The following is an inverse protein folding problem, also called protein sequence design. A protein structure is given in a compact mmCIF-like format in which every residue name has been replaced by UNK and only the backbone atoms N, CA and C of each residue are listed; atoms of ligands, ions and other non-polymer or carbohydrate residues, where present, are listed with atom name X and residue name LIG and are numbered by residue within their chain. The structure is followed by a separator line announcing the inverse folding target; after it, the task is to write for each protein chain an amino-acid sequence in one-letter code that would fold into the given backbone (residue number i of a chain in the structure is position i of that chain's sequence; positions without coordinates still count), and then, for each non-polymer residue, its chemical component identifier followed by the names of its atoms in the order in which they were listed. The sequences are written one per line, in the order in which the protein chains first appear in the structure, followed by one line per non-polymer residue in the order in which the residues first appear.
data_IF_240548274515
#
_entry.id   IF_240548274515
#
_cell.length_a   1.000
_cell.length_b   1.000
_cell.length_c   1.000
_cell.angle_alpha   90.00
_cell.angle_beta   90.00
_cell.angle_gamma   90.00
#
_symmetry.space_group_name_H-M   'P 1'
#
loop_
_entity.id
_entity.type
_entity.pdbx_description
1 polymer ?
#
# COMPACT_ATOMS: atom_id res chain seq x y z
N UNK A 1 -2.26 2.60 -30.32
CA UNK A 1 -2.54 3.97 -29.90
C UNK A 1 -2.18 3.94 -28.83
N UNK A 2 -0.98 5.78 -28.44
CA UNK A 2 -0.72 5.96 -26.95
C UNK A 2 -1.42 6.66 -26.03
N UNK A 3 -2.61 6.13 -25.53
CA UNK A 3 -3.35 6.88 -25.04
C UNK A 3 -2.79 7.93 -23.53
N UNK A 4 -3.53 9.14 -23.44
CA UNK A 4 -3.03 9.82 -22.02
C UNK A 4 -4.08 9.48 -21.11
N UNK A 5 -3.37 9.14 -19.99
CA UNK A 5 -4.25 9.07 -18.94
C UNK A 5 -4.05 10.26 -17.53
N UNK A 6 -5.06 10.55 -16.53
CA UNK A 6 -4.43 11.39 -15.52
C UNK A 6 -4.55 10.42 -14.35
N UNK A 7 -3.72 10.45 -13.83
CA UNK A 7 -3.50 9.91 -12.30
C UNK A 7 -3.59 10.65 -10.81
N UNK A 8 -4.50 10.67 -10.41
CA UNK A 8 -4.95 11.78 -9.51
C UNK A 8 -4.05 11.28 -8.25
N UNK A 9 -3.08 11.65 -7.81
CA UNK A 9 -2.75 11.62 -6.07
C UNK A 9 -2.46 12.57 -5.88
N UNK A 10 -3.38 12.76 -4.36
CA UNK A 10 -3.70 13.87 -3.53
C UNK A 10 -2.52 14.54 -3.15
N UNK A 11 -1.82 13.82 -2.98
CA UNK A 11 -0.38 14.54 -2.24
C UNK A 11 0.76 13.80 -3.33
N UNK A 12 1.43 13.61 -4.19
CA UNK A 12 2.34 13.39 -4.78
C UNK A 12 3.06 12.83 -4.04
N UNK A 13 4.01 11.92 -4.71
CA UNK A 13 5.40 11.75 -4.22
C UNK A 13 5.64 11.18 -2.87
N UNK A 14 4.49 10.79 -1.97
CA UNK A 14 4.31 10.73 -0.41
C UNK A 14 5.37 9.46 -0.26
N UNK A 15 6.32 8.99 0.77
CA UNK A 15 6.89 8.46 1.16
C UNK A 15 6.54 7.21 1.28
N UNK A 16 5.09 7.13 1.64
CA UNK A 16 4.59 5.90 2.71
C UNK A 16 3.67 5.36 1.11
N UNK A 17 3.53 5.90 -0.11
CA UNK A 17 2.70 5.76 -1.74
C UNK A 17 3.85 5.27 -2.48
N UNK A 18 4.55 4.98 -2.44
CA UNK A 18 5.97 4.39 -3.66
C UNK A 18 5.45 3.78 -4.63
N UNK A 19 4.23 2.78 -4.46
CA UNK A 19 3.86 1.96 -5.17
C UNK A 19 3.07 2.28 -6.11
N UNK A 20 2.46 3.92 -5.86
CA UNK A 20 1.76 4.27 -6.67
C UNK A 20 2.70 4.72 -7.95
N UNK A 21 3.99 5.27 -7.27
CA UNK A 21 4.66 5.72 -8.51
C UNK A 21 5.71 4.83 -9.12
N UNK A 22 5.51 3.20 -8.59
CA UNK A 22 6.49 2.06 -8.90
C UNK A 22 5.27 1.83 -10.27
N UNK A 23 3.98 2.03 -10.05
CA UNK A 23 2.71 1.77 -10.77
C UNK A 23 3.01 2.40 -11.85
N UNK A 24 2.92 3.59 -12.28
CA UNK A 24 2.94 5.04 -12.89
C UNK A 24 4.11 4.74 -13.69
N UNK A 25 5.67 4.16 -13.17
CA UNK A 25 6.42 4.44 -14.25
C UNK A 25 6.78 3.23 -14.65
N UNK A 26 6.04 2.17 -14.49
CA UNK A 26 5.76 0.77 -15.57
C UNK A 26 4.97 0.41 -16.06
N UNK A 27 4.16 1.45 -16.55
CA UNK A 27 2.91 1.57 -17.44
C UNK A 27 4.11 1.74 -19.21
N UNK A 28 3.79 1.05 -20.48
CA UNK A 28 4.26 0.60 -21.50
C UNK A 28 3.32 1.92 -22.24
N UNK A 29 2.41 1.51 -22.34
CA UNK A 29 1.31 1.58 -23.41
C UNK A 29 0.84 3.25 -23.42
N UNK A 30 0.88 4.03 -22.17
CA UNK A 30 -0.35 5.21 -21.67
C UNK A 30 0.82 5.74 -21.24
N UNK A 31 0.92 7.02 -21.73
CA UNK A 31 1.10 8.17 -20.83
C UNK A 31 0.24 8.76 -20.16
N UNK A 32 1.03 8.86 -18.22
CA UNK A 32 0.69 8.76 -17.84
C UNK A 32 1.18 10.45 -17.41
N UNK A 33 -0.12 11.44 -16.88
CA UNK A 33 0.13 12.84 -15.84
C UNK A 33 -0.63 12.39 -14.45
N UNK A 34 0.09 13.08 -13.70
CA UNK A 34 -0.19 13.29 -12.11
C UNK A 34 -0.56 14.52 -11.79
N UNK A 35 -1.95 14.41 -11.22
CA UNK A 35 -3.18 15.52 -10.76
C UNK A 35 -2.69 15.50 -9.60
N UNK A 36 -2.24 16.33 -8.64
CA UNK A 36 -2.41 16.47 -6.85
C UNK A 36 -3.22 17.67 -6.79
N UNK A 37 -3.27 17.52 -5.56
CA UNK A 37 -3.74 18.46 -4.66
C UNK A 37 -3.02 20.10 -4.26
N UNK A 38 -1.94 19.03 -3.88
CA UNK A 38 -0.62 19.86 -3.40
C UNK A 38 0.89 18.87 -2.75
N UNK A 39 1.62 19.20 -2.89
CA UNK A 39 3.08 18.62 -2.36
C UNK A 39 2.93 18.26 -1.01
N UNK A 40 3.37 16.96 -0.11
CA UNK A 40 3.20 16.48 0.87
C UNK A 40 3.88 17.46 1.46
N UNK A 41 3.92 17.68 2.78
CA UNK A 41 4.58 18.36 3.82
C UNK A 41 5.79 18.07 4.16
N UNK A 42 6.21 16.58 3.96
CA UNK A 42 6.97 15.97 4.37
C UNK A 42 7.94 15.58 3.33
N UNK A 43 8.63 14.78 3.92
CA UNK A 43 9.92 13.95 3.03
C UNK A 43 9.04 13.36 1.82
N UNK A 44 9.22 13.75 0.91
CA UNK A 44 9.19 13.07 -0.53
C UNK A 44 10.08 11.98 -1.13
N UNK A 45 9.59 11.32 -2.35
CA UNK A 45 10.24 10.45 -3.25
C UNK A 45 10.31 10.98 -4.36
N UNK A 46 11.87 10.88 -4.95
CA UNK A 46 11.74 11.57 -6.12
C UNK A 46 11.19 11.06 -7.26
N UNK A 47 10.06 11.69 -7.78
CA UNK A 47 9.58 11.95 -9.13
C UNK A 47 9.90 13.01 -10.34
N UNK A 48 9.22 12.66 -11.52
CA UNK A 48 9.55 13.85 -12.60
C UNK A 48 8.44 14.72 -12.47
N UNK A 49 8.53 15.69 -11.90
CA UNK A 49 8.17 16.88 -11.42
C UNK A 49 7.32 17.45 -12.99
N UNK A 50 8.31 17.01 -14.26
CA UNK A 50 7.21 18.27 -15.56
C UNK A 50 5.80 17.08 -15.62
N UNK A 51 5.59 15.92 -15.30
CA UNK A 51 4.74 15.52 -15.10
C UNK A 51 3.51 15.36 -14.34
N UNK A 52 3.94 16.15 -13.54
CA UNK A 52 2.91 16.71 -11.90
C UNK A 52 2.20 18.13 -11.82
N UNK A 53 1.18 18.12 -12.31
CA UNK A 53 0.16 19.43 -12.03
C UNK A 53 -0.56 19.42 -10.63
N UNK A 54 -0.30 20.84 -10.28
CA UNK A 54 -1.15 21.12 -8.69
C UNK A 54 -2.11 21.98 -8.50
N UNK A 55 -3.00 21.43 -8.21
CA UNK A 55 -3.97 22.72 -7.92
C UNK A 55 -3.95 23.93 -6.83
N UNK A 56 -3.38 23.05 -5.59
CA UNK A 56 -2.85 24.64 -4.77
C UNK A 56 -0.99 24.43 -5.29
N UNK A 57 -0.92 25.78 -6.29
CA UNK A 57 0.62 26.14 -6.56
C UNK A 57 1.11 27.23 -5.37
N UNK A 58 0.79 27.14 -4.49
CA UNK A 58 1.29 27.86 -3.55
C UNK A 58 0.37 29.38 -3.21
N UNK A 59 1.01 30.06 -1.86
CA UNK A 59 0.30 30.75 -1.61
C UNK A 59 -1.30 31.03 -1.37
N UNK A 60 -1.79 31.97 -0.57
CA UNK A 60 -3.31 32.01 -0.29
C UNK A 60 -4.65 31.88 -1.45
N UNK A 61 -4.30 32.49 -2.40
CA UNK A 61 -4.50 31.90 -3.72
C UNK A 61 -4.82 30.19 -4.21
N UNK A 62 -3.54 29.88 -3.80
CA UNK A 62 -3.35 28.02 -4.03
C UNK A 62 -4.36 27.37 -3.14
N UNK A 63 -4.63 28.04 -2.14
CA UNK A 63 -4.95 27.06 -0.74
C UNK A 63 -6.82 27.69 -1.06
N UNK A 64 -6.75 28.38 -1.51
CA UNK A 64 -8.25 28.93 -1.65
C UNK A 64 -8.92 27.88 -2.81
N UNK A 65 -8.03 27.33 -4.22
CA UNK A 65 -8.57 26.81 -5.30
C UNK A 65 -8.30 25.58 -4.78
N UNK A 66 -7.34 24.99 -3.76
CA UNK A 66 -7.40 23.71 -3.17
C UNK A 66 -9.21 23.04 -2.28
N UNK A 67 -9.49 24.29 -1.74
CA UNK A 67 -10.45 24.44 -1.12
C UNK A 67 -12.04 24.21 -2.06
N UNK A 68 -11.58 25.17 -2.94
CA UNK A 68 -13.07 25.45 -4.31
C UNK A 68 -12.92 23.66 -4.63
N UNK A 69 -11.83 23.50 -4.92
CA UNK A 69 -11.82 22.07 -5.61
C UNK A 69 -12.40 21.28 -5.19
N UNK A 70 -11.95 21.01 -3.79
CA UNK A 70 -12.10 19.68 -2.84
C UNK A 70 -14.06 19.92 -2.61
N UNK A 71 -14.16 21.15 -2.16
CA UNK A 71 -15.69 21.32 -1.72
C UNK A 71 -16.48 21.33 -2.99
N UNK A 72 -16.50 22.09 -3.83
CA UNK A 72 -17.46 22.91 -4.65
C UNK A 72 -17.06 21.72 -6.26
N UNK A 73 -15.94 21.32 -6.60
CA UNK A 73 -15.50 20.73 -7.51
C UNK A 73 -15.22 21.25 -8.67
N UNK A 74 -15.12 23.28 -8.19
CA UNK A 74 -14.51 24.06 -9.09
C UNK A 74 -13.10 23.85 -9.26
N UNK A 75 -12.74 23.19 -11.05
CA UNK A 75 -11.52 23.06 -11.37
C UNK A 75 -10.91 24.70 -11.82
N UNK A 76 -9.59 24.93 -11.13
CA UNK A 76 -8.97 26.17 -11.55
C UNK A 76 -8.52 25.92 -13.22
N UNK A 77 -8.94 27.58 -13.73
CA UNK A 77 -8.58 27.85 -14.91
C UNK A 77 -7.20 27.14 -15.83
N UNK A 78 -5.62 27.17 -15.26
CA UNK A 78 -4.97 26.72 -14.94
C UNK A 78 -4.87 25.10 -15.83
N UNK A 79 -5.67 24.41 -14.46
CA UNK A 79 -6.03 23.08 -14.75
C UNK A 79 -6.59 22.30 -15.97
N UNK A 80 -7.77 23.54 -16.05
CA UNK A 80 -8.77 23.27 -17.38
C UNK A 80 -8.33 23.53 -18.33
N UNK A 81 -7.17 24.25 -18.42
CA UNK A 81 -6.63 24.54 -19.97
C UNK A 81 -5.52 23.27 -20.24
N UNK A 82 -5.39 22.66 -19.02
CA UNK A 82 -3.95 21.82 -19.11
C UNK A 82 -5.06 20.50 -19.60
N UNK A 83 -6.07 20.45 -19.40
CA UNK A 83 -6.80 19.02 -19.07
C UNK A 83 -7.24 19.37 -20.75
N UNK A 84 -7.85 20.37 -21.13
CA UNK A 84 -8.12 20.86 -23.13
C UNK A 84 -7.06 20.83 -23.66
N UNK A 85 -5.52 20.86 -23.40
CA UNK A 85 -4.66 20.23 -24.00
C UNK A 85 -3.96 18.75 -23.89
N UNK A 86 -4.42 18.63 -22.55
CA UNK A 86 -3.73 16.59 -22.42
C UNK A 86 -4.96 15.66 -23.13
N UNK A 87 -5.93 16.35 -23.02
CA UNK A 87 -7.09 15.26 -23.49
C UNK A 87 -7.02 13.94 -23.00
N UNK A 88 -7.36 13.60 -21.55
CA UNK A 88 -7.12 12.09 -20.92
C UNK A 88 -8.06 11.69 -21.49
N UNK A 89 -7.72 10.18 -21.82
CA UNK A 89 -9.01 8.90 -22.30
C UNK A 89 -9.49 8.29 -20.59
N UNK A 90 -8.92 8.47 -19.78
CA UNK A 90 -9.36 7.83 -18.54
C UNK A 90 -8.71 8.92 -17.51
N UNK A 91 -9.48 8.73 -16.02
CA UNK A 91 -8.78 9.29 -14.50
C UNK A 91 -8.85 8.06 -14.02
N UNK A 92 -7.95 7.70 -13.41
CA UNK A 92 -7.51 6.52 -12.36
C UNK A 92 -7.00 7.79 -11.21
N UNK A 93 -7.88 7.65 -10.06
CA UNK A 93 -7.78 8.09 -8.51
C UNK A 93 -6.87 6.86 -7.87
N UNK A 94 -5.91 7.14 -7.35
CA UNK A 94 -5.76 6.55 -6.17
C UNK A 94 -6.59 6.79 -4.39
N UNK A 95 -6.81 5.90 -4.00
CA UNK A 95 -7.44 6.08 -2.55
C UNK A 95 -8.48 6.20 -2.80
N UNK A 96 -9.85 5.93 -2.50
CA UNK A 96 -11.03 5.45 -2.28
C UNK A 96 -11.37 7.28 -1.85
N UNK A 97 -11.36 7.75 -1.05
CA UNK A 97 -11.55 9.25 -0.83
C UNK A 97 -11.08 10.30 -1.18
N UNK A 98 -9.91 10.07 -2.34
CA UNK A 98 -9.25 10.76 -3.31
C UNK A 98 -10.30 10.58 -4.71
N UNK A 99 -10.66 9.13 -5.10
CA UNK A 99 -12.16 9.83 -5.82
C UNK A 99 -13.04 10.48 -5.79
N UNK A 100 -13.47 10.80 -4.73
CA UNK A 100 -15.02 11.49 -4.12
C UNK A 100 -14.33 12.94 -4.87
N UNK A 101 -12.86 13.26 -4.83
CA UNK A 101 -12.12 14.57 -5.12
C UNK A 101 -11.89 14.81 -6.34
N UNK A 102 -11.66 13.93 -6.97
CA UNK A 102 -11.25 13.70 -8.44
C UNK A 102 -12.67 13.58 -9.07
N UNK A 103 -13.48 13.09 -8.64
CA UNK A 103 -14.92 12.63 -9.85
C UNK A 103 -15.68 14.14 -10.20
N UNK A 104 -15.80 15.11 -10.11
CA UNK A 104 -15.82 16.31 -10.57
C UNK A 104 -15.45 16.56 -11.55
N UNK A 105 -14.14 16.48 -11.62
CA UNK A 105 -13.42 16.23 -12.99
C UNK A 105 -14.26 15.18 -14.09
N UNK A 106 -13.62 14.06 -13.81
CA UNK A 106 -14.22 12.70 -14.69
C UNK A 106 -15.78 12.88 -14.87
N UNK A 107 -16.75 13.39 -14.22
CA UNK A 107 -18.08 14.33 -14.51
C UNK A 107 -18.12 15.46 -15.99
N UNK A 108 -17.38 16.10 -15.22
CA UNK A 108 -17.44 17.96 -16.03
C UNK A 108 -16.67 17.58 -17.87
N UNK A 109 -15.32 16.18 -17.73
CA UNK A 109 -15.25 16.21 -19.11
C UNK A 109 -15.55 14.68 -19.60
N UNK A 110 -16.73 14.22 -19.05
CA UNK A 110 -17.21 12.99 -18.97
C UNK A 110 -16.39 11.66 -19.59
N UNK A 111 -15.14 11.94 -18.80
CA UNK A 111 -14.41 10.64 -18.21
C UNK A 111 -14.75 9.14 -17.89
N UNK A 112 -14.29 8.27 -18.07
CA UNK A 112 -14.17 6.99 -17.32
C UNK A 112 -13.35 7.27 -15.85
N UNK A 113 -13.87 7.16 -14.53
CA UNK A 113 -13.38 7.18 -13.45
C UNK A 113 -12.82 5.68 -12.85
N UNK A 114 -11.71 5.50 -12.52
CA UNK A 114 -11.03 4.29 -11.53
C UNK A 114 -10.22 4.76 -10.60
N UNK A 115 -10.70 3.64 -10.05
CA UNK A 115 -10.41 4.17 -8.49
C UNK A 115 -10.07 2.48 -7.61
N UNK A 116 -8.48 3.20 -7.39
CA UNK A 116 -7.45 1.73 -6.46
C UNK A 116 -8.33 1.93 -5.07
N UNK A 117 -7.97 1.06 -4.36
CA UNK A 117 -8.10 1.11 -2.94
C UNK A 117 -6.93 0.46 -2.30
N UNK A 118 -6.63 0.74 -0.94
CA UNK A 118 -5.03 0.44 -0.61
C UNK A 118 -4.93 0.05 0.92
N UNK A 119 -6.54 0.04 1.45
CA UNK A 119 -6.67 -0.50 2.93
C UNK A 119 -6.97 0.63 4.02
N UNK A 120 -6.37 1.29 4.36
CA UNK A 120 -6.96 2.06 5.41
C UNK A 120 -8.69 2.85 5.16
N UNK A 121 -8.23 3.09 3.63
CA UNK A 121 -9.15 3.98 3.30
C UNK A 121 -10.81 3.59 3.20
N UNK A 122 -10.60 2.25 3.33
CA UNK A 122 -12.15 1.56 3.21
C UNK A 122 -12.12 0.46 4.34
N UNK A 123 -10.83 -0.03 5.31
CA UNK A 123 -11.30 -0.82 6.31
C UNK A 123 -11.61 -0.20 7.55
N UNK A 124 -11.46 0.86 7.85
CA UNK A 124 -12.09 2.36 8.32
C UNK A 124 -13.67 2.12 8.34
N UNK A 125 -13.97 2.09 10.08
CA UNK A 125 -15.69 2.61 10.27
C UNK A 125 -15.71 3.35 9.74
N UNK A 126 -17.18 4.06 9.25
CA UNK A 126 -17.40 5.27 9.40
C UNK A 126 -17.47 6.29 10.52
N UNK A 127 -17.95 6.00 11.35
CA UNK A 127 -17.65 6.60 12.63
C UNK A 127 -16.05 7.02 13.42
N UNK A 128 -14.93 6.39 12.82
CA UNK A 128 -13.64 6.57 12.67
C UNK A 128 -13.21 7.66 11.44
N UNK A 129 -13.89 7.35 10.29
CA UNK A 129 -14.21 8.24 8.94
C UNK A 129 -14.36 9.60 9.65
N UNK A 130 -15.45 9.73 10.20
CA UNK A 130 -16.13 10.84 10.38
C UNK A 130 -15.11 11.84 11.55
N UNK A 131 -14.32 11.21 12.33
CA UNK A 131 -13.56 11.65 13.47
C UNK A 131 -12.02 12.00 12.63
N UNK A 132 -12.16 11.92 11.48
CA UNK A 132 -10.59 11.89 10.68
C UNK A 132 -10.08 13.25 10.82
N UNK A 133 -8.98 13.61 10.89
CA UNK A 133 -8.61 14.69 10.68
C UNK A 133 -8.44 15.37 9.10
N UNK A 134 -8.57 14.31 8.51
CA UNK A 134 -8.37 14.49 7.07
C UNK A 134 -9.88 14.85 6.47
N UNK A 135 -9.56 16.26 5.94
CA UNK A 135 -11.61 16.90 4.91
C UNK A 135 -11.59 15.65 4.16
N UNK A 136 -10.65 15.18 3.63
CA UNK A 136 -11.20 13.85 2.14
C UNK A 136 -11.76 13.12 2.87
N UNK A 137 -11.71 12.33 3.99
CA UNK A 137 -12.33 11.51 4.61
C UNK A 137 -13.68 11.74 4.78
N UNK A 138 -13.88 12.85 4.97
CA UNK A 138 -15.29 13.29 5.25
C UNK A 138 -16.25 13.91 4.30
N UNK A 139 -15.79 14.06 3.24
CA UNK A 139 -16.31 14.29 1.38
C UNK A 139 -16.16 12.78 0.99
N UNK A 140 -15.71 11.90 1.50
CA UNK A 140 -16.23 10.75 0.73
C UNK A 140 -17.18 10.67 1.64
N UNK A 141 -17.71 10.67 2.40
CA UNK A 141 -18.90 9.78 3.34
C UNK A 141 -19.95 10.44 2.94
N UNK A 142 -19.62 12.00 3.06
CA UNK A 142 -20.54 12.68 2.23
C UNK A 142 -20.98 12.24 0.45
N UNK A 143 -19.99 11.84 0.00
CA UNK A 143 -19.95 11.56 -1.94
C UNK A 143 -20.20 10.50 -2.22
N UNK A 144 -20.12 9.03 -0.96
CA UNK A 144 -20.02 7.89 -1.11
C UNK A 144 -21.00 7.14 -2.32
N UNK A 145 -22.58 7.89 -2.32
CA UNK A 145 -23.48 7.23 -3.18
C UNK A 145 -23.20 7.79 -4.24
N UNK A 146 -22.81 8.82 -4.68
CA UNK A 146 -22.27 9.26 -5.97
C UNK A 146 -21.22 8.55 -6.59
N UNK A 147 -19.97 8.57 -5.75
CA UNK A 147 -18.90 8.14 -6.18
C UNK A 147 -19.19 6.93 -7.09
N UNK A 148 -19.93 5.65 -5.76
CA UNK A 148 -20.52 4.22 -6.27
C UNK A 148 -20.96 4.53 -7.41
N UNK A 149 -21.84 5.33 -7.72
CA UNK A 149 -22.68 5.51 -9.31
C UNK A 149 -21.89 6.24 -10.27
N UNK A 150 -20.33 6.61 -10.21
CA UNK A 150 -19.80 7.64 -11.40
C UNK A 150 -18.87 6.50 -11.22
N UNK A 151 -18.24 6.22 -10.53
CA UNK A 151 -16.70 5.29 -10.28
C UNK A 151 -17.35 4.02 -11.78
N UNK A 152 -16.03 4.06 -12.76
CA UNK A 152 -16.46 3.05 -13.87
C UNK A 152 -15.63 1.36 -13.54
N UNK A 153 -14.90 1.45 -12.87
CA UNK A 153 -14.42 0.11 -12.39
C UNK A 153 -13.62 0.74 -10.85
N UNK A 154 -13.64 -0.32 -9.83
CA UNK A 154 -12.71 0.24 -8.37
C UNK A 154 -11.64 -1.31 -8.79
N UNK A 155 -10.09 -0.98 -8.36
CA UNK A 155 -9.65 -1.77 -8.41
C UNK A 155 -9.37 -2.50 -6.68
N UNK A 156 -8.93 -3.75 -6.68
CA UNK A 156 -8.74 -4.14 -5.24
C UNK A 156 -7.38 -4.64 -5.40
N UNK A 157 -6.52 -4.97 -4.01
CA UNK A 157 -5.27 -5.52 -4.09
C UNK A 157 -5.67 -6.82 -3.47
N UNK A 158 -6.94 -7.22 -2.63
CA UNK A 158 -7.31 -8.12 -2.30
C UNK A 158 -8.72 -8.68 -2.06
N UNK A 159 -9.14 -10.02 -2.61
CA UNK A 159 -10.07 -10.42 -1.93
C UNK A 159 -11.09 -9.85 -0.45
N UNK A 160 -9.91 -9.61 0.41
CA UNK A 160 -10.55 -8.94 1.84
C UNK A 160 -10.66 -7.43 1.44
N UNK A 161 -10.26 -7.20 0.96
CA UNK A 161 -10.90 -5.84 0.35
C UNK A 161 -12.18 -5.72 -0.66
N UNK A 162 -12.39 -6.70 -1.52
CA UNK A 162 -13.50 -6.77 -2.35
C UNK A 162 -14.20 -6.66 -1.93
N UNK A 163 -14.73 -8.05 -0.39
CA UNK A 163 -15.68 -8.01 0.48
C UNK A 163 -16.26 -6.98 1.40
N UNK A 164 -15.42 -5.83 1.81
CA UNK A 164 -15.38 -4.71 2.39
C UNK A 164 -15.97 -3.66 1.58
N UNK A 165 -15.92 -3.49 0.33
CA UNK A 165 -16.55 -2.74 -0.43
C UNK A 165 -17.71 -3.24 -1.02
N UNK A 166 -18.43 -4.01 -0.79
CA UNK A 166 -19.47 -4.50 -0.81
C UNK A 166 -20.31 -4.68 -0.04
N UNK A 167 -19.33 -5.10 1.38
CA UNK A 167 -20.85 -5.02 2.14
C UNK A 167 -21.12 -3.71 2.79
N UNK A 168 -19.86 -2.82 2.84
CA UNK A 168 -20.16 -1.39 3.74
C UNK A 168 -19.90 -0.18 3.02
N UNK A 169 -19.58 -0.40 1.65
CA UNK A 169 -19.19 1.02 0.68
C UNK A 169 -20.28 1.12 -0.45
N UNK A 170 -21.17 -0.27 -0.57
CA UNK A 170 -22.09 -0.49 -1.58
C UNK A 170 -21.69 -0.52 -2.89
N UNK A 171 -20.20 -0.95 -3.24
CA UNK A 171 -19.95 -0.97 -4.30
C UNK A 171 -20.78 -2.36 -5.35
N UNK A 172 -21.31 -2.43 -6.67
CA UNK A 172 -21.47 -3.41 -7.65
C UNK A 172 -20.60 -4.25 -7.86
N UNK A 173 -20.19 -5.68 -7.24
CA UNK A 173 -19.43 -6.80 -7.51
C UNK A 173 -18.66 -6.66 -9.07
N UNK A 174 -19.78 -6.43 -10.07
CA UNK A 174 -19.58 -6.17 -11.21
C UNK A 174 -18.44 -5.05 -11.96
N UNK A 175 -18.23 -4.02 -10.86
CA UNK A 175 -17.37 -2.95 -10.88
C UNK A 175 -15.86 -3.03 -9.87
N UNK A 176 -15.81 -4.38 -9.60
CA UNK A 176 -14.97 -4.48 -8.80
C UNK A 176 -13.77 -5.63 -9.59
N UNK A 177 -12.65 -5.17 -9.36
CA UNK A 177 -12.08 -5.56 -10.28
C UNK A 177 -10.58 -5.98 -9.46
N UNK A 178 -9.92 -7.28 -9.38
CA UNK A 178 -8.85 -7.34 -8.12
C UNK A 178 -8.05 -7.54 -9.44
N UNK A 179 -6.78 -6.37 -8.92
CA UNK A 179 -5.32 -6.52 -9.30
C UNK A 179 -4.08 -5.94 -8.44
N UNK A 180 -3.28 -6.72 -7.85
CA UNK A 180 -2.46 -6.94 -6.92
C UNK A 180 -1.06 -5.88 -7.40
N UNK A 181 -1.03 -5.12 -6.02
CA UNK A 181 0.25 -4.91 -5.85
C UNK A 181 1.39 -5.94 -6.85
N UNK A 182 1.85 -5.38 -7.18
CA UNK A 182 3.46 -5.81 -8.03
C UNK A 182 4.70 -6.00 -7.69
N UNK A 183 5.90 -6.35 -6.88
CA UNK A 183 6.97 -6.71 -6.30
C UNK A 183 8.34 -6.37 -8.09
N UNK A 184 9.08 -5.48 -7.93
CA UNK A 184 10.42 -5.57 -9.30
C UNK A 184 11.15 -6.38 -8.87
N UNK A 185 10.92 -7.64 -9.66
CA UNK A 185 11.16 -8.93 -9.44
C UNK A 185 13.25 -8.33 -9.96
N UNK A 186 13.44 -8.12 -10.53
CA UNK A 186 14.77 -7.36 -10.46
C UNK A 186 15.28 -6.60 -9.61
N UNK A 187 15.01 -5.64 -9.01
CA UNK A 187 15.35 -5.03 -7.87
C UNK A 187 15.66 -5.67 -6.73
N UNK A 188 14.18 -6.98 -6.33
CA UNK A 188 14.46 -7.78 -5.24
C UNK A 188 15.18 -9.04 -5.59
N UNK A 189 15.95 -9.51 -5.61
CA UNK A 189 17.17 -10.65 -5.94
C UNK A 189 17.65 -11.29 -4.63
N UNK A 190 17.77 -12.28 -4.52
CA UNK A 190 18.08 -13.10 -3.49
C UNK A 190 19.89 -12.90 -3.71
N UNK A 191 20.48 -12.36 -3.30
CA UNK A 191 22.10 -12.22 -3.47
C UNK A 191 23.01 -12.96 -2.24
N UNK A 192 22.41 -12.99 -1.38
CA UNK A 192 23.60 -12.98 -0.09
C UNK A 192 22.97 -14.20 0.93
N UNK A 193 24.42 -14.87 1.62
CA UNK A 193 24.06 -15.39 3.27
C UNK A 193 23.03 -14.75 4.02
N UNK A 194 21.90 -15.51 4.41
CA UNK A 194 21.12 -14.73 5.65
C UNK A 194 21.62 -14.96 7.03
N UNK A 195 21.80 -14.01 7.91
CA UNK A 195 22.38 -14.08 9.04
C UNK A 195 21.65 -14.53 9.99
N UNK A 196 22.12 -15.96 10.72
CA UNK A 196 21.48 -16.70 11.46
C UNK A 196 20.87 -16.07 13.07
N UNK A 197 19.77 -15.93 12.73
CA UNK A 197 18.55 -15.32 14.41
C UNK A 197 18.80 -13.41 14.24
N UNK A 198 18.70 -13.48 12.57
CA UNK A 198 18.72 -11.98 12.60
C UNK A 198 16.50 -12.02 11.89
N UNK A 199 16.51 -10.98 12.44
CA UNK A 199 14.66 -11.12 13.02
C UNK A 199 14.27 -9.41 12.03
N UNK A 200 13.75 -9.14 10.77
CA UNK A 200 13.97 -8.20 10.57
C UNK A 200 12.51 -7.77 10.62
N UNK A 201 11.99 -6.50 11.08
CA UNK A 201 10.91 -5.64 10.92
C UNK A 201 10.75 -4.41 10.26
N UNK A 202 9.76 -4.02 9.31
CA UNK A 202 9.83 -2.80 7.96
C UNK A 202 8.43 -2.87 8.19
N UNK A 203 8.27 -1.71 8.84
CA UNK A 203 7.14 -0.67 9.15
C UNK A 203 6.77 0.43 9.47
N UNK A 204 5.68 1.01 9.22
CA UNK A 204 5.12 2.65 10.32
C UNK A 204 5.22 2.24 11.81
N UNK A 205 5.70 2.74 12.83
CA UNK A 205 5.64 2.90 14.06
C UNK A 205 4.18 2.95 14.70
N UNK A 206 3.28 2.52 14.53
CA UNK A 206 1.85 2.36 14.91
C UNK A 206 1.51 1.20 15.17
N UNK A 207 0.40 1.26 15.95
CA UNK A 207 -0.39 -0.16 16.51
C UNK A 207 -1.18 -1.08 15.36
N UNK A 208 -1.25 -0.89 14.07
CA UNK A 208 -1.99 -1.45 13.50
C UNK A 208 -0.55 -2.16 13.24
N UNK A 209 0.86 -2.33 12.86
CA UNK A 209 1.71 -3.03 12.40
C UNK A 209 2.08 -3.79 13.38
N UNK A 210 1.72 -3.80 15.02
CA UNK A 210 2.06 -4.86 15.74
C UNK A 210 3.37 -5.19 16.27
N UNK A 211 4.53 -4.73 16.50
CA UNK A 211 5.56 -4.54 16.98
C UNK A 211 5.61 -5.14 18.49
N UNK A 212 5.05 -4.34 19.22
CA UNK A 212 4.98 -4.84 21.04
C UNK A 212 4.40 -6.27 20.86
N UNK A 213 3.92 -7.17 19.85
CA UNK A 213 3.85 -8.81 19.75
C UNK A 213 5.14 -8.95 19.18
N UNK A 214 5.55 -8.56 18.29
CA UNK A 214 7.04 -9.52 18.11
C UNK A 214 7.93 -9.09 19.07
N UNK A 215 7.86 -8.03 19.90
CA UNK A 215 8.92 -7.47 21.44
C UNK A 215 8.65 -8.99 22.20
N UNK A 216 7.03 -8.47 22.86
CA UNK A 216 6.99 -9.82 23.11
C UNK A 216 7.41 -11.60 22.73
N UNK A 217 6.73 -11.43 21.98
CA UNK A 217 7.68 -13.09 21.51
C UNK A 217 8.91 -13.35 21.36
N UNK A 218 9.55 -12.41 21.09
CA UNK A 218 11.32 -12.25 20.73
C UNK A 218 11.73 -12.43 22.04
N UNK A 219 11.18 -12.05 23.17
CA UNK A 219 11.45 -11.82 24.64
C UNK A 219 11.14 -13.71 25.41
N UNK A 220 10.22 -14.36 24.68
CA UNK A 220 10.37 -15.15 25.46
C UNK A 220 11.11 -16.51 24.23
N UNK A 221 11.66 -15.74 23.31
CA UNK A 221 13.21 -16.79 22.38
C UNK A 221 14.45 -16.72 22.97
N UNK A 222 14.87 -15.75 23.81
CA UNK A 222 16.28 -14.85 24.08
C UNK A 222 16.85 -15.69 24.79
N UNK A 223 16.63 -16.55 25.89
CA UNK A 223 17.13 -17.40 26.21
C UNK A 223 17.36 -18.93 25.29
N UNK A 224 16.77 -19.30 24.39
CA UNK A 224 17.08 -20.25 24.07
C UNK A 224 18.09 -20.17 22.53
N UNK A 225 17.98 -18.92 22.05
CA UNK A 225 18.37 -18.41 20.76
C UNK A 225 19.55 -16.50 21.46
N UNK A 226 20.45 -17.28 21.78
CA UNK A 226 21.28 -16.05 22.77
C UNK A 226 21.91 -15.18 21.48
N UNK A 227 22.00 -15.46 20.19
CA UNK A 227 22.60 -14.47 18.82
C UNK A 227 21.49 -14.26 18.27
N UNK A 228 19.85 -14.30 19.15
CA UNK A 228 18.93 -13.85 18.09
C UNK A 228 18.89 -12.18 18.38
N UNK A 229 18.62 -10.94 17.38
CA UNK A 229 18.67 -9.79 17.35
C UNK A 229 17.17 -9.28 16.48
N UNK A 230 16.78 -8.20 16.60
CA UNK A 230 15.67 -7.86 15.33
C UNK A 230 16.19 -6.47 15.54
N UNK A 231 16.45 -5.77 14.42
CA UNK A 231 16.70 -5.12 13.34
C UNK A 231 15.00 -4.44 12.78
N UNK A 232 14.31 -3.15 13.86
CA UNK A 232 13.46 -2.34 13.27
C UNK A 232 13.67 -1.05 12.49
N UNK A 233 13.28 -1.02 11.25
CA UNK A 233 12.91 -0.26 10.14
C UNK A 233 11.57 0.38 10.19
N UNK A 234 11.36 1.98 10.32
CA UNK A 234 10.57 2.64 10.00
C UNK A 234 10.60 3.76 11.16
N UNK A 235 9.51 4.37 11.01
CA UNK A 235 9.33 5.65 12.01
C UNK A 235 7.69 5.86 12.49
N UNK A 236 7.48 6.29 13.42
CA UNK A 236 6.10 6.75 13.68
C UNK A 236 5.77 7.46 15.01
N UNK A 237 4.37 7.83 15.09
CA UNK A 237 4.35 8.82 16.65
C UNK A 237 4.37 7.71 17.72
N UNK A 238 4.71 6.27 17.38
CA UNK A 238 4.83 5.38 18.65
C UNK A 238 6.42 4.96 19.12
N UNK A 239 7.30 5.55 18.04
CA UNK A 239 8.78 5.56 17.83
C UNK A 239 9.11 5.17 19.35
N UNK A 240 9.28 6.47 20.64
CA UNK A 240 10.12 6.57 22.08
C UNK A 240 9.08 5.42 22.38
N UNK A 241 7.97 5.04 22.61
CA UNK A 241 7.35 3.83 23.15
C UNK A 241 7.95 3.16 23.24
N UNK A 242 8.18 2.75 21.89
CA UNK A 242 8.44 1.02 21.09
C UNK A 242 10.18 1.05 21.58
N UNK A 243 11.05 1.93 21.66
CA UNK A 243 12.36 1.73 21.71
C UNK A 243 12.03 1.72 23.03
N UNK A 244 11.95 2.67 24.29
CA UNK A 244 11.42 2.34 25.57
C UNK A 244 11.41 0.36 26.05
N UNK A 245 10.53 0.08 25.35
CA UNK A 245 9.81 -0.81 25.37
C UNK A 245 10.85 -2.26 25.19
N UNK A 246 11.26 -1.90 23.84
CA UNK A 246 12.16 -2.97 23.41
C UNK A 246 13.87 -2.81 24.45
N UNK A 247 13.65 -1.80 24.86
CA UNK A 247 15.22 -1.95 25.81
C UNK A 247 14.97 -2.63 27.14
N UNK A 248 13.63 -2.51 27.56
CA UNK A 248 13.23 -3.48 28.57
C UNK A 248 13.21 -4.61 28.74
N UNK A 249 12.79 -4.92 27.33
CA UNK A 249 12.09 -6.99 27.00
C UNK A 249 13.43 -7.37 26.05
N UNK A 250 14.07 -6.97 25.62
CA UNK A 250 15.28 -7.32 24.95
C UNK A 250 16.44 -6.50 24.84
N UNK A 251 17.03 -5.64 25.74
CA UNK A 251 17.78 -4.98 26.05
C UNK A 251 18.99 -4.48 24.50
N UNK A 252 20.12 -4.42 24.61
CA UNK A 252 21.24 -4.29 23.10
C UNK A 252 20.57 -5.21 21.93
N UNK A 253 19.69 -6.06 21.72
CA UNK A 253 19.26 -7.16 20.92
C UNK A 253 18.42 -6.53 19.34
N UNK A 254 18.20 -5.07 19.98
CA UNK A 254 17.01 -3.95 19.30
C UNK A 254 17.67 -3.30 18.96
N UNK A 255 17.95 -2.79 17.41
CA UNK A 255 18.63 -1.47 16.80
C UNK A 255 16.98 -1.25 15.90
N UNK A 256 16.89 0.15 16.22
CA UNK A 256 15.87 0.96 15.62
C UNK A 256 16.57 2.12 14.40
N UNK A 257 16.40 1.46 12.80
CA UNK A 257 16.84 2.27 12.22
C UNK A 257 16.41 3.56 11.45
N UNK A 258 15.40 3.84 12.46
CA UNK A 258 13.97 4.93 11.93
C UNK A 258 14.25 4.69 10.24
N UNK A 259 13.08 6.04 9.83
CA UNK A 259 12.75 5.80 8.31
C UNK A 259 13.99 6.07 7.45
N UNK A 260 13.94 4.37 6.22
CA UNK A 260 14.99 4.39 5.60
C UNK A 260 14.54 4.66 3.98
N UNK A 261 15.55 4.54 3.02
CA UNK A 261 15.39 4.23 2.32
C UNK A 261 14.96 2.89 1.51
N UNK A 262 14.36 2.79 0.27
CA UNK A 262 14.28 1.34 -0.05
C UNK A 262 15.49 0.92 -0.92
N UNK A 263 16.24 0.99 -0.62
CA UNK A 263 17.49 0.43 -1.24
C UNK A 263 18.18 0.00 0.33
N UNK A 264 18.35 0.74 1.59
CA UNK A 264 18.64 0.40 2.75
C UNK A 264 17.83 -1.09 3.27
N UNK A 265 16.21 -0.50 2.98
CA UNK A 265 15.65 -1.60 3.48
C UNK A 265 15.61 -2.97 2.40
N UNK A 266 16.21 -2.61 1.03
CA UNK A 266 16.40 -4.23 0.24
C UNK A 266 17.88 -4.54 1.15
N UNK A 267 18.68 -4.12 1.15
CA UNK A 267 20.00 -4.04 2.36
C UNK A 267 19.74 -5.34 3.15
N UNK A 268 19.07 -4.60 4.04
CA UNK A 268 18.57 -5.22 5.16
C UNK A 268 17.71 -6.53 5.07
N UNK A 269 17.46 -6.99 3.90
CA UNK A 269 16.45 -7.85 3.54
C UNK A 269 17.26 -8.98 3.50
N UNK A 270 18.30 -8.60 2.69
CA UNK A 270 19.37 -9.75 2.25
C UNK A 270 20.37 -10.22 3.13
N UNK A 271 20.11 -9.54 4.53
CA UNK A 271 20.64 -10.28 5.51
C UNK A 271 19.70 -10.96 6.32
N UNK A 272 18.23 -10.73 6.51
CA UNK A 272 17.52 -10.98 7.03
C UNK A 272 17.34 -12.78 7.24
N UNK A 273 17.03 -13.08 8.64
CA UNK A 273 16.86 -14.46 8.33
C UNK A 273 15.48 -14.56 8.23
N UNK A 274 14.72 -13.71 9.17
CA UNK A 274 12.88 -13.93 8.97
C UNK A 274 12.39 -12.78 9.21
N UNK A 275 11.29 -12.66 8.38
CA UNK A 275 10.86 -11.00 8.41
C UNK A 275 9.81 -11.17 9.02
N UNK A 276 9.23 -10.54 9.97
CA UNK A 276 8.36 -10.35 11.14
C UNK A 276 7.65 -9.32 11.37
N UNK A 277 6.48 -8.92 10.85
CA UNK A 277 5.39 -7.99 11.38
C UNK A 277 4.00 -8.10 11.05
N UNK A 278 3.42 -8.34 12.48
CA UNK A 278 2.76 -9.04 13.24
C UNK A 278 1.68 -7.77 12.92
N UNK A 279 0.62 -7.51 11.86
CA UNK A 279 -0.09 -6.73 12.02
C UNK A 279 -1.16 -6.91 12.12
N UNK A 280 -2.74 -6.21 12.91
CA UNK A 280 -3.50 -6.50 13.81
C UNK A 280 -4.41 -5.71 13.40
N UNK A 281 -6.05 -5.89 13.36
CA UNK A 281 -7.00 -5.25 13.06
C UNK A 281 -7.17 -4.18 14.25
N UNK A 282 -7.44 -2.64 13.62
CA UNK A 282 -7.75 -1.83 15.03
C UNK A 282 -8.84 -2.34 15.14
N UNK A 283 -9.51 -1.73 16.33
CA UNK A 283 -11.08 -1.21 16.67
C UNK A 283 -11.87 -0.12 15.82
N UNK A 284 -11.19 0.43 15.32
CA UNK A 284 -11.80 1.43 14.03
C UNK A 284 -11.88 0.93 13.30
N UNK A 285 -11.63 -0.43 12.52
CA UNK A 285 -11.62 -1.69 11.31
C UNK A 285 -10.36 -1.16 10.76
N UNK A 286 -9.31 -0.07 10.78
CA UNK A 286 -8.13 -0.47 10.31
C UNK A 286 -7.75 -1.62 9.60
N UNK A 287 -7.22 -2.15 8.92
CA UNK A 287 -6.64 -3.63 8.87
C UNK A 287 -5.31 -3.31 7.90
N UNK A 288 -4.82 -4.53 7.59
CA UNK A 288 -3.28 -4.81 6.41
C UNK A 288 -4.41 -4.68 5.01
N UNK A 289 -4.39 -4.61 3.66
CA UNK A 289 -4.42 -4.60 2.74
C UNK A 289 -3.97 -5.78 2.14
N UNK A 290 -2.69 -5.58 1.88
CA UNK A 290 -1.82 -6.87 1.74
C UNK A 290 -0.55 -7.27 2.29
N UNK A 291 0.00 -5.98 2.81
CA UNK A 291 1.43 -5.87 3.48
C UNK A 291 2.51 -6.37 1.88
N UNK A 292 3.09 -4.95 1.57
CA UNK A 292 4.14 -5.00 0.05
C UNK A 292 5.18 -5.83 0.64
N UNK A 293 5.34 -5.12 1.95
CA UNK A 293 6.99 -5.48 2.31
C UNK A 293 7.04 -7.44 2.61
N UNK A 294 5.96 -7.79 2.97
CA UNK A 294 5.91 -9.50 2.77
C UNK A 294 6.34 -9.79 1.30
N UNK A 295 5.90 -9.46 -0.11
CA UNK A 295 5.98 -9.51 -1.19
C UNK A 295 7.49 -9.24 -1.57
N UNK A 296 8.33 -7.92 -0.67
CA UNK A 296 9.38 -7.85 -0.81
C UNK A 296 10.53 -8.56 -0.20
N UNK A 297 9.89 -9.29 0.71
CA UNK A 297 10.63 -10.16 1.91
C UNK A 297 11.03 -11.53 0.77
N UNK A 298 9.54 -12.19 0.89
CA UNK A 298 9.08 -13.48 -0.36
C UNK A 298 10.27 -13.19 -1.82
N UNK A 299 10.47 -12.01 -1.92
CA UNK A 299 10.97 -11.87 -3.51
C UNK A 299 12.66 -11.92 -3.29
N UNK A 300 12.90 -11.87 -1.94
CA UNK A 300 14.48 -11.90 -1.55
C UNK A 300 14.78 -13.24 -0.88
N UNK A 301 13.64 -14.32 -1.12
CA UNK A 301 13.68 -16.03 -0.36
C UNK A 301 13.77 -15.54 1.16
N UNK A 302 13.37 -14.47 2.03
CA UNK A 302 12.88 -14.62 2.93
C UNK A 302 11.79 -14.18 3.88
N UNK A 303 11.68 -15.96 4.76
CA UNK A 303 10.14 -16.37 4.81
C UNK A 303 9.40 -15.11 5.81
N UNK A 304 8.24 -14.91 5.68
CA UNK A 304 8.15 -14.12 6.59
C UNK A 304 6.63 -14.50 7.52
N UNK A 305 6.75 -14.27 8.69
CA UNK A 305 6.13 -14.50 10.22
C UNK A 305 5.26 -13.30 10.24
N UNK A 306 3.81 -13.52 10.09
CA UNK A 306 2.81 -12.37 10.80
C UNK A 306 1.45 -13.22 11.58
N UNK A 307 0.43 -12.18 11.78
CA UNK A 307 -0.66 -12.67 12.25
C UNK A 307 -1.54 -12.52 10.78
N UNK A 308 -2.50 -13.69 11.36
CA UNK A 308 -4.13 -13.75 9.98
C UNK A 308 -4.82 -12.61 10.35
N UNK A 309 -4.26 -11.59 9.75
CA UNK A 309 -5.43 -10.72 9.75
C UNK A 309 -4.87 -9.65 8.38
N UNK A 310 -6.65 -9.42 8.38
CA UNK A 310 -6.95 -8.57 6.92
C UNK A 310 -6.40 -9.30 6.31
N UNK A 311 -5.59 -8.68 4.82
CA UNK A 311 -5.14 -9.68 3.50
C UNK A 311 -4.29 -10.18 3.57
N UNK A 312 -3.55 -10.32 4.87
CA UNK A 312 -2.08 -10.94 4.64
C UNK A 312 -2.13 -12.33 4.18
N UNK A 313 -3.60 -13.09 4.93
CA UNK A 313 -3.47 -14.55 4.33
C UNK A 313 -3.54 -14.87 3.01
N UNK A 314 -3.75 -13.50 1.73
CA UNK A 314 -4.25 -13.77 0.81
C UNK A 314 -2.23 -13.97 0.49
N UNK A 315 -1.19 -12.78 0.56
CA UNK A 315 0.01 -12.99 0.97
C UNK A 315 0.83 -14.11 0.76
N UNK A 316 0.83 -14.58 2.08
CA UNK A 316 1.65 -15.54 2.94
C UNK A 316 0.42 -16.60 3.10
N UNK A 317 1.21 -17.64 2.44
CA UNK A 317 0.60 -19.33 2.48
C UNK A 317 1.22 -19.78 3.48
N UNK A 318 0.12 -20.09 4.93
CA UNK A 318 0.45 -20.62 6.25
C UNK A 318 0.96 -21.88 5.66
N UNK A 319 2.30 -22.57 6.24
CA UNK A 319 2.90 -23.63 5.81
C UNK A 319 3.53 -24.30 4.81
N UNK A 320 3.75 -22.94 4.01
CA UNK A 320 4.06 -22.96 2.34
C UNK A 320 5.06 -22.27 2.40
N UNK A 321 4.73 -20.83 2.40
CA UNK A 321 5.71 -19.70 2.49
C UNK A 321 6.35 -18.56 3.47
N UNK A 322 5.60 -18.92 4.84
CA UNK A 322 5.92 -18.39 5.90
C UNK A 322 4.64 -19.40 6.93
N UNK A 323 4.81 -18.38 7.84
CA UNK A 323 3.65 -18.69 9.11
C UNK A 323 2.58 -17.58 9.29
N UNK A 324 1.80 -17.94 9.44
CA UNK A 324 1.08 -17.14 10.04
C UNK A 324 -0.10 -17.57 11.35
N UNK A 325 0.15 -16.79 12.39
CA UNK A 325 -0.22 -16.94 13.68
C UNK A 325 -1.39 -16.55 13.99
N UNK A 326 -2.77 -16.71 14.78
CA UNK A 326 -3.54 -16.30 15.64
C UNK A 326 -3.33 -14.63 15.84
N UNK A 327 -4.33 -13.93 15.84
CA UNK A 327 -4.01 -12.11 15.59
C UNK A 327 -3.84 -12.20 17.05
N UNK A 328 -2.85 -11.65 17.64
CA UNK A 328 -2.35 -11.30 18.96
C UNK A 328 -2.01 -12.15 20.11
N UNK A 329 -1.56 -13.46 19.08
CA UNK A 329 -1.93 -14.53 20.16
C UNK A 329 -0.02 -14.96 20.22
N UNK A 330 0.74 -14.10 20.74
CA UNK A 330 2.40 -14.24 21.07
C UNK A 330 3.17 -15.35 21.33
N UNK A 331 2.31 -16.25 21.64
CA UNK A 331 2.56 -18.02 22.26
C UNK A 331 3.15 -18.42 20.48
N UNK A 332 2.08 -18.52 19.90
CA UNK A 332 1.82 -18.86 18.79
C UNK A 332 2.97 -18.01 17.52
N UNK A 333 2.72 -17.25 18.05
CA UNK A 333 4.03 -16.38 16.90
C UNK A 333 5.72 -16.17 17.52
N UNK A 334 6.05 -16.62 18.77
CA UNK A 334 7.16 -16.92 19.39
C UNK A 334 7.10 -18.46 18.59
N UNK A 335 6.34 -19.10 18.48
CA UNK A 335 6.81 -20.82 18.57
C UNK A 335 7.33 -21.02 16.90
N UNK A 336 6.27 -20.48 16.09
CA UNK A 336 6.75 -20.21 14.75
C UNK A 336 7.79 -19.43 14.37
N UNK A 337 8.37 -18.76 15.29
CA UNK A 337 9.70 -17.96 14.73
C UNK A 337 10.81 -18.74 15.34
N UNK A 338 10.68 -19.40 16.41
CA UNK A 338 11.37 -20.47 17.10
C UNK A 338 12.09 -21.40 16.26
N UNK A 339 10.90 -22.07 15.32
CA UNK A 339 10.52 -23.35 14.20
C UNK A 339 11.55 -23.23 13.46
N UNK A 340 11.30 -21.35 12.86
CA UNK A 340 12.38 -21.27 11.82
C UNK A 340 14.15 -20.90 11.99
N UNK A 341 14.01 -20.47 13.38
CA UNK A 341 15.52 -20.74 13.92
C UNK A 341 16.46 -22.24 13.87
N UNK A 342 15.32 -22.75 14.52
CA UNK A 342 15.80 -24.42 14.63
C UNK A 342 16.15 -25.35 13.32
N UNK A 343 15.02 -25.03 12.52
CA UNK A 343 15.31 -25.83 11.20
C UNK A 343 15.16 -25.03 9.80
N UNK A 344 16.40 -24.93 9.32
CA UNK A 344 17.31 -24.47 8.34
C UNK A 344 16.85 -24.35 7.03
N UNK A 345 16.46 -26.02 7.30
CA UNK A 345 15.57 -26.63 6.58
C UNK A 345 14.81 -26.11 5.84
N UNK A 346 13.61 -26.03 6.96
CA UNK A 346 12.25 -25.16 6.54
C UNK A 346 12.43 -23.61 6.07
N UNK A 347 12.96 -23.09 6.51
CA UNK A 347 13.33 -21.95 6.15
C UNK A 347 13.45 -21.64 4.97
N UNK A 348 14.66 -22.52 4.42
CA UNK A 348 15.32 -22.27 3.06
C UNK A 348 14.04 -22.52 1.97
N UNK A 349 13.18 -23.72 2.35
CA UNK A 349 12.02 -24.24 1.69
C UNK A 349 11.21 -22.91 1.67
N UNK A 350 10.69 -22.17 2.63
CA UNK A 350 9.85 -21.26 3.04
C UNK A 350 10.24 -20.07 2.05
N UNK A 351 11.45 -20.04 1.94
CA UNK A 351 12.30 -18.96 1.14
C UNK A 351 11.99 -19.37 -0.02
N UNK A 352 12.40 -20.32 -0.73
CA UNK A 352 12.47 -20.71 -2.07
C UNK A 352 10.63 -20.67 -2.90
N UNK A 353 9.55 -20.89 -1.82
CA UNK A 353 8.13 -21.44 -2.14
C UNK A 353 7.75 -19.86 -2.03
N UNK A 354 8.47 -19.27 -1.40
CA UNK A 354 7.84 -17.71 -1.02
C UNK A 354 8.29 -16.96 -2.80
N UNK A 355 9.54 -16.88 -2.97
CA UNK A 355 10.32 -16.23 -4.13
C UNK A 355 9.19 -16.60 -4.91
N UNK A 356 9.14 -18.10 -6.11
CA UNK A 356 8.14 -18.86 -6.68
C UNK A 356 6.80 -18.28 -6.76
N UNK A 357 6.21 -17.84 -5.50
CA UNK A 357 4.85 -17.26 -5.20
C UNK A 357 5.23 -15.93 -5.44
N UNK A 358 5.87 -14.95 -5.49
CA UNK A 358 5.80 -13.86 -5.54
C UNK A 358 5.75 -13.60 -6.75
N UNK A 359 6.79 -14.65 -7.72
CA UNK A 359 7.10 -14.72 -9.02
C UNK A 359 5.80 -14.63 -9.90
N UNK A 360 4.85 -16.02 -9.70
CA UNK A 360 3.94 -15.73 -10.45
C UNK A 360 2.84 -15.31 -9.85
N UNK A 361 2.57 -14.52 -9.06
CA UNK A 361 1.43 -13.74 -8.64
C UNK A 361 1.37 -12.46 -8.34
N UNK A 362 2.72 -12.17 -8.22
CA UNK A 362 3.04 -10.85 -7.75
C UNK A 362 3.92 -9.68 -8.58
N UNK A 363 4.60 -10.32 -9.68
CA UNK A 363 5.74 -9.55 -10.47
C UNK A 363 5.11 -8.29 -10.43
N UNK A 364 5.60 -7.77 -10.95
CA UNK A 364 5.24 -6.00 -11.07
C UNK A 364 4.61 -5.80 -12.26
N UNK A 365 5.43 -6.56 -13.47
CA UNK A 365 5.65 -6.38 -14.86
C UNK A 365 3.91 -6.70 -15.29
N UNK A 366 3.66 -8.07 -14.75
CA UNK A 366 2.54 -8.92 -15.08
C UNK A 366 0.89 -8.07 -14.56
N UNK A 367 1.09 -7.75 -13.29
CA UNK A 367 0.48 -6.65 -12.87
C UNK A 367 0.22 -4.84 -13.37
N UNK A 368 0.60 -4.83 -14.22
CA UNK A 368 1.07 -3.56 -14.87
C UNK A 368 0.32 -4.20 -16.09
N UNK A 369 0.44 -5.32 -16.24
CA UNK A 369 -0.21 -5.40 -17.71
C UNK A 369 -1.59 -5.62 -17.90
N UNK A 370 -1.96 -5.85 -16.56
CA UNK A 370 -3.54 -6.26 -16.36
C UNK A 370 -4.22 -4.98 -16.13
N UNK A 371 -3.40 -4.05 -15.53
CA UNK A 371 -3.94 -2.76 -15.38
C UNK A 371 -4.88 -2.19 -16.71
N UNK A 372 -2.96 -2.02 -17.54
CA UNK A 372 -3.34 -1.51 -19.08
C UNK A 372 -4.35 -2.33 -19.53
N UNK A 373 -4.51 -3.66 -19.49
CA UNK A 373 -5.87 -4.27 -20.12
C UNK A 373 -6.90 -3.49 -19.52
N UNK A 374 -7.34 -3.41 -18.42
CA UNK A 374 -8.32 -2.84 -17.81
C UNK A 374 -8.18 -1.74 -18.45
N UNK A 375 -7.44 -0.86 -18.61
CA UNK A 375 -8.05 0.56 -19.06
C UNK A 375 -8.43 0.25 -20.70
N UNK A 376 -7.85 -0.54 -21.43
CA UNK A 376 -8.04 -0.67 -23.13
C UNK A 376 -9.76 -1.03 -23.07
N UNK A 377 -10.06 -2.01 -22.20
CA UNK A 377 -11.70 -2.41 -21.09
C UNK A 377 -12.43 -1.34 -21.56
N UNK A 378 -12.02 -0.08 -20.56
CA UNK A 378 -13.17 1.04 -19.79
C UNK A 378 -12.82 1.82 -20.77
N UNK A 379 -11.74 2.42 -21.71
CA UNK A 379 -11.44 3.46 -22.71
C UNK A 379 -12.51 2.35 -24.06
N UNK A 380 -12.37 1.76 -24.20
CA UNK A 380 -13.13 0.71 -25.46
C UNK A 380 -14.59 0.96 -25.18
N UNK A 381 -15.31 0.14 -24.09
CA UNK A 381 -16.43 0.54 -23.70
C UNK A 381 -16.91 1.76 -23.55
N UNK A 382 -16.37 3.03 -23.17
CA UNK A 382 -16.74 4.49 -22.43
C UNK A 382 -17.01 4.60 -24.38
N UNK A 383 -15.92 4.51 -25.34
CA UNK A 383 -15.96 5.22 -26.40
C UNK A 383 -17.51 4.56 -27.04
N UNK A 384 -17.71 3.29 -27.47
CA UNK A 384 -18.83 2.79 -27.35
C UNK A 384 -20.05 3.14 -26.74
N UNK A 385 -20.03 3.53 -25.78
CA UNK A 385 -21.47 4.58 -25.40
C UNK A 385 -21.50 6.13 -25.63
N UNK A 386 -20.31 6.58 -26.10
CA UNK A 386 -20.75 7.53 -26.72
C UNK A 386 -21.01 7.54 -27.88
N UNK A 387 -21.06 6.58 -28.79
CA UNK A 387 -21.60 6.51 -30.37
C UNK A 387 -22.77 6.53 -30.44
N UNK A 388 -23.88 5.50 -29.00
CA UNK A 388 -24.95 5.60 -29.39
C UNK A 388 -25.25 6.63 -28.62
#
# INVERSE_FOLDING_TARGET
MNYKIVIFWNQPAALTETFIYNQISNLRRYQAAILGSKWPSGPRIRIDEQIVHLINQGGWRGKLHEVQFKVWGQIPATIRQWLDTWQPALIHAHVVPYGAIAMPIAQRYRLPLLVSVHGSDVTMRDAAIWRSSYMSHRLYLLRRRQLVRTTTRVIVQSHFLHRILIEQHGFDPAQIVCIRHGVDLDRFRPTANPEWGHILYVGRLIELKGLPYLLTALAKLQTDFPALRLTVIGDGPLRSRYEELARQVLGSRVTFMGAQSNTVVQEYLQRAYVFCMPSITMPTGEAESLGVVFLEAMAMGVPPVSFASGGIPEVIRHSETGFLATERNTDELAYYLGLLLEQPALRNKFGEEGRRWVEQEFNLNTQTAKLEALYDEVIAEHIQKSVL
#
